data_IF_073945651363
#
_entry.id   IF_073945651363
#
_cell.length_a   1.000
_cell.length_b   1.000
_cell.length_c   1.000
_cell.angle_alpha   90.00
_cell.angle_beta   90.00
_cell.angle_gamma   90.00
#
_symmetry.space_group_name_H-M   'P 1'
#
loop_
_entity.id
_entity.type
_entity.pdbx_description
1 polymer ?
#
# COMPACT_ATOMS: atom_id res chain seq x y z
N UNK A 1 9.52 4.72 16.67
CA UNK A 1 8.50 5.19 15.77
C UNK A 1 8.67 4.52 14.16
N UNK A 2 9.97 5.39 13.59
CA UNK A 2 10.19 5.15 12.68
C UNK A 2 11.14 4.09 11.96
N UNK A 3 11.67 3.10 13.28
CA UNK A 3 12.12 1.75 13.35
C UNK A 3 11.40 0.32 13.52
N UNK A 4 10.26 0.91 13.39
CA UNK A 4 9.29 -0.46 13.56
C UNK A 4 9.32 -0.79 14.85
N UNK A 5 9.87 -0.06 15.98
CA UNK A 5 9.51 -0.64 17.27
C UNK A 5 7.86 -0.38 18.02
N UNK A 6 7.39 -1.58 18.72
CA UNK A 6 5.84 -1.21 19.13
C UNK A 6 5.57 0.15 20.02
N UNK A 7 5.28 0.98 19.50
CA UNK A 7 5.54 2.08 20.34
C UNK A 7 4.06 2.63 21.03
N UNK A 8 3.18 1.57 20.25
CA UNK A 8 1.65 1.60 20.71
C UNK A 8 2.06 0.69 21.67
N UNK A 9 2.24 0.65 22.87
CA UNK A 9 1.93 0.15 24.18
C UNK A 9 1.00 -0.43 24.77
N UNK A 10 -0.26 -0.15 24.37
CA UNK A 10 -2.01 -0.83 24.93
C UNK A 10 -2.21 -1.80 23.74
N UNK A 11 -1.60 -1.45 22.60
CA UNK A 11 -2.10 -2.82 21.83
C UNK A 11 -0.74 -3.40 21.23
N UNK A 12 0.11 -3.26 21.91
CA UNK A 12 1.74 -3.89 21.50
C UNK A 12 2.11 -4.00 19.55
N UNK A 13 1.44 -2.73 19.54
CA UNK A 13 1.91 -2.22 17.80
C UNK A 13 2.54 -1.59 17.39
N UNK A 14 3.33 -1.92 16.60
CA UNK A 14 4.01 -0.10 15.55
C UNK A 14 3.33 0.32 15.06
N UNK A 15 3.31 1.80 14.78
CA UNK A 15 2.98 2.67 14.21
C UNK A 15 3.49 3.44 12.92
N UNK A 16 3.52 2.73 11.93
CA UNK A 16 4.29 2.97 10.45
C UNK A 16 3.26 3.57 9.26
N UNK A 17 2.11 4.31 9.40
CA UNK A 17 2.05 5.32 8.49
C UNK A 17 3.16 6.02 7.79
N UNK A 18 4.30 5.86 7.79
CA UNK A 18 5.56 6.66 7.22
C UNK A 18 5.65 5.48 6.40
N UNK A 19 5.68 4.74 6.96
CA UNK A 19 6.23 3.44 5.47
C UNK A 19 5.10 3.33 4.54
N UNK A 20 4.00 3.72 4.56
CA UNK A 20 2.94 3.69 3.53
C UNK A 20 3.38 4.78 2.58
N UNK A 21 4.35 5.84 3.19
CA UNK A 21 4.65 6.78 2.43
C UNK A 21 6.23 7.44 1.75
N UNK A 22 6.88 5.96 2.05
CA UNK A 22 8.26 6.08 1.86
C UNK A 22 8.96 5.50 0.80
N UNK A 23 9.16 6.47 -0.09
CA UNK A 23 9.82 6.86 -1.58
C UNK A 23 11.04 6.73 -1.66
N UNK A 24 12.18 6.58 -0.51
CA UNK A 24 13.17 6.18 -0.46
C UNK A 24 13.39 4.32 -0.24
N UNK A 25 11.93 3.79 -0.37
CA UNK A 25 12.56 2.37 -0.29
C UNK A 25 13.77 1.65 0.64
N UNK A 26 14.05 2.66 1.80
CA UNK A 26 14.96 2.01 2.80
C UNK A 26 13.54 1.17 3.53
N UNK A 27 14.75 0.06 4.28
CA UNK A 27 13.99 -0.99 5.16
C UNK A 27 13.65 -0.40 6.37
N UNK A 28 12.08 -1.49 6.14
CA UNK A 28 11.32 -0.79 7.42
C UNK A 28 11.38 -1.92 8.37
N UNK A 29 11.56 -2.42 9.40
CA UNK A 29 11.49 -4.10 10.48
C UNK A 29 10.57 -3.77 10.98
N UNK A 30 9.78 -4.52 10.77
CA UNK A 30 8.48 -5.19 11.75
C UNK A 30 8.69 -6.48 12.29
N UNK A 31 8.89 -7.08 13.28
CA UNK A 31 8.66 -8.07 13.97
C UNK A 31 10.01 -9.17 12.75
N UNK A 32 11.29 -8.26 13.07
CA UNK A 32 12.33 -9.26 12.37
C UNK A 32 11.83 -9.04 10.41
N UNK A 33 10.72 -8.79 9.96
CA UNK A 33 10.90 -8.69 8.65
C UNK A 33 10.11 -7.11 8.19
N UNK A 34 10.97 -6.88 6.78
CA UNK A 34 11.15 -5.99 6.32
C UNK A 34 9.43 -5.38 5.14
N UNK A 35 8.88 -4.34 5.09
CA UNK A 35 7.16 -4.52 5.29
C UNK A 35 7.83 -3.47 3.74
N UNK A 36 8.47 -3.08 3.45
CA UNK A 36 8.46 -2.11 2.51
C UNK A 36 7.71 -3.40 0.41
N UNK A 37 8.69 -3.96 0.93
CA UNK A 37 7.89 -5.52 -0.36
C UNK A 37 6.45 -5.48 -0.58
N UNK A 38 5.52 -5.44 0.34
CA UNK A 38 4.43 -5.32 0.39
C UNK A 38 3.82 -4.48 0.48
N UNK A 39 4.11 -3.31 0.89
CA UNK A 39 3.56 -2.24 0.82
C UNK A 39 3.86 -1.56 -0.88
N UNK A 40 4.86 -2.06 -1.36
CA UNK A 40 5.51 -1.75 -2.84
C UNK A 40 3.94 -2.87 -3.56
N UNK A 41 4.05 -3.79 -3.23
CA UNK A 41 3.23 -4.70 -4.45
C UNK A 41 1.83 -4.33 -4.09
N UNK A 42 1.22 -3.98 -2.83
CA UNK A 42 -0.19 -3.19 -2.77
C UNK A 42 -0.47 -1.78 -3.68
N UNK A 43 0.68 -1.09 -3.75
CA UNK A 43 1.13 0.27 -4.85
C UNK A 43 0.73 -0.28 -5.86
N UNK A 44 1.23 -1.51 -6.12
CA UNK A 44 1.70 -1.71 -7.83
C UNK A 44 0.28 -2.24 -7.95
N UNK A 45 -0.72 -3.05 -7.08
CA UNK A 45 -2.33 -3.61 -7.58
C UNK A 45 -2.87 -2.17 -7.61
N UNK A 46 -2.83 -1.47 -6.77
CA UNK A 46 -4.16 0.26 -7.16
C UNK A 46 -3.17 0.67 -8.41
N UNK A 47 -2.34 0.70 -8.80
CA UNK A 47 -2.04 1.01 -9.66
C UNK A 47 -2.39 0.49 -11.15
N UNK A 48 -2.39 -0.64 -11.26
CA UNK A 48 -2.44 -1.75 -12.69
C UNK A 48 -4.71 -1.37 -12.25
N UNK A 49 -5.14 -1.61 -10.93
CA UNK A 49 -6.67 -1.55 -10.95
C UNK A 49 -7.22 -0.08 -11.61
N UNK A 50 -6.22 1.23 -11.16
CA UNK A 50 -6.77 2.09 -11.40
C UNK A 50 -6.02 2.61 -12.69
N UNK A 51 -5.45 2.10 -13.22
CA UNK A 51 -5.17 2.40 -15.18
C UNK A 51 -5.96 1.73 -15.82
N UNK A 52 -6.88 0.61 -15.50
CA UNK A 52 -7.72 -0.24 -15.89
C UNK A 52 -8.93 0.16 -16.30
N UNK A 53 -9.34 1.13 -14.34
CA UNK A 53 -10.49 1.81 -14.81
C UNK A 53 -10.48 3.12 -15.49
N UNK A 54 -9.55 3.91 -15.41
CA UNK A 54 -9.03 5.07 -15.96
C UNK A 54 -8.98 4.75 -18.00
N UNK A 55 -8.61 3.74 -18.07
CA UNK A 55 -8.45 3.84 -19.49
C UNK A 55 -9.88 3.47 -19.97
N UNK A 56 -10.54 2.71 -19.25
CA UNK A 56 -12.53 2.51 -19.65
C UNK A 56 -11.97 0.89 -19.86
N UNK A 57 -10.28 0.24 -20.07
CA UNK A 57 -10.61 -1.64 -20.12
C UNK A 57 -11.50 -2.09 -19.29
N UNK A 58 -11.54 -1.42 -17.91
CA UNK A 58 -12.40 -1.93 -17.11
C UNK A 58 -14.04 -2.19 -16.88
N UNK A 59 -15.07 -2.23 -17.26
CA UNK A 59 -16.35 -2.08 -17.97
C UNK A 59 -16.78 -2.51 -16.60
N UNK A 60 -18.06 -1.98 -16.72
CA UNK A 60 -18.91 -2.42 -15.82
C UNK A 60 -19.76 -3.55 -16.23
N UNK A 61 -21.05 -3.99 -15.89
CA UNK A 61 -21.76 -5.17 -15.95
C UNK A 61 -22.67 -4.73 -17.16
N UNK A 62 -23.60 -3.56 -17.64
CA UNK A 62 -23.91 -3.07 -18.74
C UNK A 62 -22.39 -2.59 -20.14
N UNK A 63 -21.17 -2.83 -19.70
CA UNK A 63 -20.42 -3.10 -21.02
C UNK A 63 -19.96 -1.64 -21.12
N UNK A 64 -20.51 -0.40 -20.23
CA UNK A 64 -19.88 1.04 -20.33
C UNK A 64 -19.09 1.00 -19.58
N UNK A 65 -18.34 2.36 -19.88
CA UNK A 65 -16.99 2.72 -18.77
C UNK A 65 -17.47 3.12 -17.86
N UNK A 66 -16.51 2.95 -16.85
CA UNK A 66 -16.93 3.57 -15.52
C UNK A 66 -16.56 4.75 -15.10
N UNK A 67 -15.73 5.41 -15.71
CA UNK A 67 -15.20 6.92 -15.64
C UNK A 67 -15.51 7.85 -16.96
N UNK A 68 -16.33 8.65 -16.97
CA UNK A 68 -16.76 9.61 -17.89
C UNK A 68 -16.04 10.60 -18.45
#
# INVERSE_FOLDING_TARGET
MFSGEKINCTEDRAVLHTALRNRSNTPVMVDGKDVMPEVNAVLHKMKVFSERVISGEWKGYTVKRLLM
#
